data_IF_396960354500
#
_entry.id   IF_396960354500
#
_cell.length_a   1.000
_cell.length_b   1.000
_cell.length_c   1.000
_cell.angle_alpha   90.00
_cell.angle_beta   90.00
_cell.angle_gamma   90.00
#
_symmetry.space_group_name_H-M   'P 1'
#
loop_
_entity.id
_entity.type
_entity.pdbx_description
1 polymer ?
#
# COMPACT_ATOMS: atom_id res chain seq x y z
N UNK A 1 -16.00 26.30 -32.56
CA UNK A 1 -15.94 26.68 -31.31
C UNK A 1 -14.25 25.89 -31.69
N UNK A 2 -13.06 26.34 -31.62
CA UNK A 2 -11.88 25.72 -30.80
C UNK A 2 -11.97 24.88 -30.01
N UNK A 3 -11.60 23.44 -30.05
CA UNK A 3 -11.00 22.67 -28.41
C UNK A 3 -9.71 22.67 -28.79
N UNK A 4 -8.84 23.01 -27.79
CA UNK A 4 -7.71 22.99 -27.87
C UNK A 4 -7.75 21.82 -26.45
N UNK A 5 -7.48 20.38 -26.72
CA UNK A 5 -7.09 19.89 -25.64
C UNK A 5 -6.15 18.54 -25.71
N UNK A 6 -5.36 18.40 -25.32
CA UNK A 6 -3.90 17.55 -24.65
C UNK A 6 -4.36 16.82 -24.27
N UNK A 7 -4.82 15.44 -24.59
CA UNK A 7 -4.68 14.35 -23.38
C UNK A 7 -3.46 13.59 -23.15
N UNK A 8 -2.37 13.91 -23.59
CA UNK A 8 -1.02 13.81 -23.09
C UNK A 8 -0.89 14.45 -21.51
N UNK A 9 -1.92 15.70 -21.41
CA UNK A 9 -0.99 16.38 -20.28
C UNK A 9 -1.65 16.41 -19.20
N UNK A 10 -3.15 15.78 -19.58
CA UNK A 10 -4.54 15.29 -18.27
C UNK A 10 -3.72 13.77 -18.45
N UNK A 11 -3.55 13.62 -16.83
CA UNK A 11 -3.68 12.03 -16.73
C UNK A 11 -4.91 11.64 -16.61
N UNK A 12 -5.10 10.51 -17.46
CA UNK A 12 -6.08 9.62 -17.48
C UNK A 12 -6.16 8.72 -15.97
N UNK A 13 -7.15 8.99 -15.56
CA UNK A 13 -6.68 8.12 -14.43
C UNK A 13 -7.75 6.81 -15.33
N UNK A 14 -6.30 6.15 -15.37
CA UNK A 14 -6.97 4.67 -15.85
C UNK A 14 -8.29 4.09 -14.95
N UNK A 15 -9.36 3.84 -15.81
CA UNK A 15 -10.52 3.30 -14.77
C UNK A 15 -10.64 2.05 -14.73
N UNK A 16 -9.19 1.57 -14.90
CA UNK A 16 -9.10 -0.12 -14.41
C UNK A 16 -9.00 -0.07 -13.21
N UNK A 17 -10.25 -0.62 -12.90
CA UNK A 17 -10.34 -0.64 -11.00
C UNK A 17 -10.39 -2.56 -10.54
N UNK A 18 -10.04 -3.10 -11.58
CA UNK A 18 -9.23 -4.58 -11.86
C UNK A 18 -7.91 -4.42 -10.49
N UNK A 19 -8.14 -5.41 -9.69
CA UNK A 19 -6.66 -5.45 -9.00
C UNK A 19 -5.67 -6.23 -9.88
N UNK A 20 -4.57 -5.57 -8.74
CA UNK A 20 -3.02 -5.76 -9.30
C UNK A 20 -2.90 -7.18 -9.58
N UNK A 21 -2.18 -7.48 -10.18
CA UNK A 21 -1.83 -9.21 -9.81
C UNK A 21 -0.99 -9.26 -8.92
N UNK A 22 -1.07 -10.38 -8.25
CA UNK A 22 -0.06 -10.86 -7.11
C UNK A 22 1.31 -10.54 -6.97
N UNK A 23 2.26 -10.08 -6.10
CA UNK A 23 3.44 -9.70 -6.21
C UNK A 23 3.54 -8.83 -5.46
N UNK A 24 5.40 -8.45 -5.59
CA UNK A 24 5.82 -7.28 -4.94
C UNK A 24 6.02 -5.52 -5.54
N UNK A 25 5.27 -5.16 -4.94
CA UNK A 25 5.52 -3.57 -5.56
C UNK A 25 6.10 -2.73 -4.46
N UNK A 26 6.42 -1.63 -5.47
CA UNK A 26 7.25 -0.52 -4.56
C UNK A 26 6.18 0.40 -4.16
N UNK A 27 6.25 0.84 -2.94
CA UNK A 27 4.80 1.29 -2.59
C UNK A 27 5.32 2.67 -1.48
N UNK A 28 4.75 3.65 -1.42
CA UNK A 28 4.74 4.72 -0.03
C UNK A 28 3.50 4.38 0.31
N UNK A 29 3.59 5.28 1.76
CA UNK A 29 2.57 5.40 2.68
C UNK A 29 1.76 6.97 1.83
N UNK A 30 0.72 7.15 1.58
CA UNK A 30 0.77 8.54 0.95
C UNK A 30 -0.35 9.54 2.52
N UNK A 31 -1.00 8.44 2.77
CA UNK A 31 -2.01 8.60 4.12
C UNK A 31 -2.47 8.26 4.77
N UNK A 32 -2.55 8.20 6.27
CA UNK A 32 -2.77 7.50 7.16
C UNK A 32 -3.69 7.82 7.99
N UNK A 33 -4.97 7.35 8.66
CA UNK A 33 -6.19 7.77 9.71
C UNK A 33 -6.44 6.78 9.93
N UNK A 34 -6.42 7.31 11.77
CA UNK A 34 -7.42 6.56 12.72
C UNK A 34 -8.86 6.46 12.22
N UNK A 35 -9.65 5.11 11.74
CA UNK A 35 -10.91 5.24 12.11
C UNK A 35 -11.49 4.16 12.98
N UNK A 36 -12.65 4.35 13.31
CA UNK A 36 -13.38 4.28 14.67
C UNK A 36 -14.63 2.59 13.40
N UNK A 37 -14.44 2.01 13.75
CA UNK A 37 -14.93 0.70 13.34
C UNK A 37 -16.39 0.74 12.99
N UNK A 38 -17.75 0.51 12.18
CA UNK A 38 -18.99 0.05 12.03
C UNK A 38 -19.81 0.07 12.90
N UNK A 39 -19.31 -0.78 13.93
CA UNK A 39 -19.80 -1.09 15.35
C UNK A 39 -19.43 -0.49 16.31
N UNK A 40 -18.42 0.47 16.32
CA UNK A 40 -18.08 1.40 17.08
C UNK A 40 -17.98 0.54 18.20
N UNK A 41 -16.60 -0.55 18.30
CA UNK A 41 -16.49 -1.30 19.10
C UNK A 41 -14.89 -1.40 18.94
N UNK A 42 -14.41 -0.70 18.16
CA UNK A 42 -13.10 -0.68 18.09
C UNK A 42 -12.16 0.67 16.93
N UNK A 43 -10.88 0.58 16.65
CA UNK A 43 -10.46 1.04 15.88
C UNK A 43 -9.46 1.00 14.69
N UNK A 44 -9.42 1.18 13.91
CA UNK A 44 -8.17 1.02 12.76
C UNK A 44 -7.48 2.01 12.28
N UNK A 45 -6.36 1.57 11.68
CA UNK A 45 -5.21 2.29 11.36
C UNK A 45 -5.55 2.23 9.59
N UNK A 46 -6.18 2.95 9.14
CA UNK A 46 -6.26 2.56 7.47
C UNK A 46 -5.30 3.67 6.77
N UNK A 47 -4.30 2.45 6.06
CA UNK A 47 -2.99 3.06 5.02
C UNK A 47 -4.16 3.82 3.77
N UNK A 48 -3.19 4.74 2.97
CA UNK A 48 -3.50 4.73 1.46
C UNK A 48 -1.77 5.03 0.71
N UNK A 49 -1.88 3.47 0.27
CA UNK A 49 -0.37 3.33 -0.46
C UNK A 49 -0.68 3.74 -1.90
N UNK A 50 0.92 4.09 -2.41
CA UNK A 50 0.37 4.71 -3.90
C UNK A 50 1.84 3.70 -4.29
N UNK A 51 1.73 2.94 -5.22
CA UNK A 51 2.71 2.20 -5.80
C UNK A 51 3.25 3.53 -6.43
N UNK A 52 4.36 3.62 -6.70
CA UNK A 52 5.73 4.38 -7.01
C UNK A 52 6.21 4.06 -8.46
N UNK A 53 6.44 2.61 -8.32
CA UNK A 53 7.42 2.48 -10.06
C UNK A 53 6.72 1.30 -10.98
N UNK A 54 7.44 0.51 -11.64
CA UNK A 54 6.93 -0.38 -12.15
C UNK A 54 5.39 -0.60 -12.77
N UNK A 55 4.93 -2.02 -13.09
CA UNK A 55 3.54 -2.16 -13.17
C UNK A 55 2.76 -1.49 -12.01
N UNK A 56 1.68 -1.20 -12.50
CA UNK A 56 1.03 -0.71 -11.73
C UNK A 56 1.36 1.07 -10.84
N UNK A 57 2.19 1.30 -11.71
CA UNK A 57 2.53 2.57 -11.09
C UNK A 57 0.97 3.70 -11.18
N UNK A 58 1.30 4.26 -10.08
CA UNK A 58 0.15 5.16 -9.45
C UNK A 58 -1.36 4.57 -9.06
N UNK A 59 -0.94 3.43 -9.26
CA UNK A 59 -2.40 2.74 -8.20
C UNK A 59 -2.11 3.06 -6.92
N UNK A 60 -3.45 3.37 -6.48
CA UNK A 60 -3.47 3.27 -4.96
C UNK A 60 -3.99 1.85 -4.16
N UNK A 61 -3.51 1.60 -3.26
CA UNK A 61 -3.69 0.53 -2.43
C UNK A 61 -4.21 0.61 -1.31
N UNK A 62 -4.61 -0.03 -0.21
CA UNK A 62 -5.29 0.49 1.21
C UNK A 62 -5.47 -1.03 1.84
N UNK A 63 -4.81 -0.55 3.22
CA UNK A 63 -4.70 -1.69 4.15
C UNK A 63 -5.09 -0.76 5.46
N UNK A 64 -5.38 -1.84 5.89
CA UNK A 64 -6.34 -2.01 7.09
C UNK A 64 -5.92 -2.60 8.08
N UNK A 65 -5.59 -1.87 9.18
CA UNK A 65 -4.91 -2.54 10.56
C UNK A 65 -5.78 -2.35 11.55
N UNK A 66 -6.40 -3.58 11.81
CA UNK A 66 -7.30 -3.40 13.49
C UNK A 66 -6.53 -3.52 14.43
N UNK A 67 -5.82 -2.39 14.69
CA UNK A 67 -4.96 -2.24 16.17
C UNK A 67 -5.66 -2.25 17.30
N UNK A 68 -7.55 -1.77 17.50
CA UNK A 68 -8.08 -2.36 18.45
C UNK A 68 -9.52 -2.81 17.66
N UNK A 69 -9.87 -4.35 18.65
CA UNK A 69 -10.96 -4.61 17.99
C UNK A 69 -10.80 -5.37 18.95
N UNK A 70 -12.06 -6.30 19.27
CA UNK A 70 -12.50 -7.49 19.73
C UNK A 70 -12.17 -8.63 19.80
N UNK A 71 -11.80 -8.64 18.55
CA UNK A 71 -11.28 -10.28 18.08
C UNK A 71 -9.14 -9.94 18.03
N UNK A 72 -9.70 -10.77 19.13
CA UNK A 72 -7.77 -10.58 19.35
C UNK A 72 -7.17 -10.97 18.38
N UNK A 73 -7.63 -12.01 17.71
CA UNK A 73 -6.25 -12.68 16.38
C UNK A 73 -6.10 -11.51 15.48
N UNK A 74 -6.79 -10.58 14.90
CA UNK A 74 -7.24 -9.42 13.81
C UNK A 74 -6.17 -8.56 14.67
N UNK A 75 -6.27 -8.39 15.76
CA UNK A 75 -5.26 -7.48 16.69
C UNK A 75 -3.85 -8.18 16.09
N UNK A 76 -3.82 -9.19 16.70
CA UNK A 76 -2.37 -9.60 16.59
C UNK A 76 -1.68 -9.83 15.25
N UNK A 77 -2.57 -10.15 14.15
CA UNK A 77 -2.06 -10.21 12.60
C UNK A 77 -1.56 -9.20 11.97
N UNK A 78 -2.72 -7.62 12.57
CA UNK A 78 -2.56 -6.58 12.44
C UNK A 78 -1.36 -5.38 12.99
N UNK A 79 -0.91 -5.98 14.09
CA UNK A 79 0.43 -6.04 14.92
C UNK A 79 1.42 -6.38 14.11
N UNK A 80 1.01 -7.53 13.79
CA UNK A 80 2.23 -8.25 13.00
C UNK A 80 2.51 -7.45 11.75
N UNK A 81 1.55 -6.85 11.15
CA UNK A 81 1.96 -6.64 9.68
C UNK A 81 2.19 -5.01 9.75
N UNK A 82 1.86 -4.06 10.98
CA UNK A 82 2.73 -3.07 11.10
C UNK A 82 3.97 -3.02 11.43
N UNK A 83 4.54 -4.12 12.47
CA UNK A 83 6.07 -4.48 12.34
C UNK A 83 6.63 -4.37 11.57
N UNK A 84 6.40 -4.94 10.67
CA UNK A 84 6.63 -5.49 9.13
C UNK A 84 7.05 -4.42 8.33
N UNK A 85 5.77 -3.38 8.00
CA UNK A 85 5.96 -2.19 7.86
C UNK A 85 7.37 -1.04 8.61
N UNK A 86 7.18 -1.32 10.01
CA UNK A 86 8.31 -0.24 10.71
C UNK A 86 9.59 -1.21 10.34
N UNK A 87 10.03 -2.04 10.41
CA UNK A 87 11.30 -2.61 10.07
C UNK A 87 11.76 -2.11 8.62
N UNK A 88 10.81 -2.42 7.36
CA UNK A 88 10.85 -1.78 6.42
C UNK A 88 10.84 -0.70 6.28
N UNK A 89 10.84 0.20 6.81
CA UNK A 89 10.95 1.76 6.61
C UNK A 89 12.36 2.07 7.50
N UNK A 90 13.38 0.64 8.41
CA UNK A 90 14.13 1.17 9.40
C UNK A 90 14.09 1.64 10.86
N UNK A 91 12.64 1.81 11.46
CA UNK A 91 12.31 2.30 12.62
C UNK A 91 11.45 1.15 13.59
N UNK A 92 12.29 1.22 14.59
CA UNK A 92 12.08 0.03 15.77
C UNK A 92 10.95 0.59 16.23
N UNK A 93 10.41 2.02 16.22
CA UNK A 93 9.52 2.49 17.47
C UNK A 93 8.85 3.67 16.51
N UNK A 94 7.86 3.59 16.58
CA UNK A 94 6.56 4.90 15.72
C UNK A 94 5.43 5.64 16.86
N UNK A 95 5.77 6.16 17.10
CA UNK A 95 4.70 7.54 18.02
C UNK A 95 3.23 7.98 17.24
N UNK A 96 3.44 8.28 15.61
CA UNK A 96 2.72 8.90 15.00
C UNK A 96 2.73 8.18 13.28
N UNK A 97 1.44 7.84 12.96
CA UNK A 97 1.33 7.08 12.11
C UNK A 97 1.94 7.88 10.53
N UNK A 98 1.61 9.28 10.87
CA UNK A 98 3.34 10.20 9.79
C UNK A 98 4.52 9.67 9.77
N UNK A 99 4.86 8.87 10.24
CA UNK A 99 6.40 8.30 10.68
C UNK A 99 6.40 7.35 9.58
N UNK A 100 5.29 6.83 9.01
CA UNK A 100 5.36 5.94 8.09
C UNK A 100 5.55 6.21 6.27
N UNK A 101 5.07 7.81 6.56
CA UNK A 101 4.60 8.47 5.42
C UNK A 101 5.86 8.87 4.10
N UNK A 102 5.79 8.68 3.03
CA UNK A 102 6.81 9.01 2.02
C UNK A 102 8.03 8.06 2.25
N UNK A 103 8.20 6.80 2.84
CA UNK A 103 9.45 6.17 2.92
C UNK A 103 9.32 4.80 2.14
N UNK A 104 9.66 4.67 0.94
CA UNK A 104 9.52 3.48 0.11
C UNK A 104 9.63 2.25 0.88
N UNK A 105 9.08 1.38 0.56
CA UNK A 105 8.77 0.34 1.18
C UNK A 105 8.19 -0.82 -0.14
N UNK A 106 7.81 -2.40 0.32
CA UNK A 106 7.48 -3.35 -0.98
C UNK A 106 6.92 -3.37 -0.32
N UNK A 107 5.43 -3.90 -0.92
CA UNK A 107 4.64 -4.42 -0.47
C UNK A 107 4.08 -5.75 -1.04
N UNK A 108 3.95 -6.49 0.20
CA UNK A 108 3.37 -7.86 -0.96
C UNK A 108 1.76 -8.01 -0.79
N UNK A 109 1.29 -8.15 -2.33
CA UNK A 109 0.32 -8.37 -2.95
C UNK A 109 -0.07 -9.50 -3.03
N UNK A 110 -1.69 -9.95 -2.49
CA UNK A 110 -2.53 -10.69 -3.45
C UNK A 110 -3.75 -10.23 -3.94
N UNK A 111 -4.48 -11.25 -4.03
CA UNK A 111 -5.95 -11.07 -5.01
C UNK A 111 -6.86 -11.67 -4.22
N UNK A 112 -7.87 -10.76 -2.76
CA UNK A 112 -8.84 -11.48 -2.61
C UNK A 112 -9.87 -11.65 -3.48
N UNK A 113 -10.40 -12.76 -3.41
CA UNK A 113 -11.39 -12.89 -4.00
C UNK A 113 -13.43 -12.42 -3.90
N UNK A 114 -13.64 -12.04 -4.30
CA UNK A 114 -15.06 -11.62 -3.95
C UNK A 114 -15.95 -12.14 -3.60
N UNK A 115 -16.58 -12.21 -2.82
CA UNK A 115 -17.70 -13.16 -2.64
C UNK A 115 -19.46 -12.22 -2.80
N UNK A 116 -20.69 -12.68 -3.14
CA UNK A 116 -21.72 -12.13 -2.94
C UNK A 116 -21.70 -11.04 -3.58
N UNK A 117 -21.58 -10.93 -4.46
CA UNK A 117 -21.57 -9.77 -5.75
C UNK A 117 -20.47 -8.72 -5.83
N UNK A 118 -19.67 -9.24 -4.82
CA UNK A 118 -18.38 -8.29 -4.58
C UNK A 118 -17.58 -8.55 -5.38
N UNK A 119 -16.77 -7.55 -6.17
CA UNK A 119 -15.49 -7.75 -7.21
C UNK A 119 -13.85 -7.84 -6.21
N UNK A 120 -13.77 -8.59 -6.73
CA UNK A 120 -12.48 -9.11 -6.04
C UNK A 120 -11.85 -7.64 -6.06
N UNK A 121 -10.66 -7.80 -5.02
CA UNK A 121 -9.88 -6.97 -4.33
C UNK A 121 -8.23 -7.28 -4.18
N UNK A 122 -7.37 -6.32 -4.07
CA UNK A 122 -6.50 -6.70 -3.71
C UNK A 122 -6.23 -6.51 -2.35
N UNK A 123 -5.38 -6.97 -1.49
CA UNK A 123 -5.02 -7.54 -0.14
C UNK A 123 -3.39 -7.53 0.04
N UNK A 124 -3.03 -6.38 0.88
CA UNK A 124 -1.38 -6.52 1.67
C UNK A 124 -1.39 -7.69 2.78
N UNK A 125 -0.34 -8.72 2.08
CA UNK A 125 0.17 -9.68 2.71
C UNK A 125 1.36 -9.33 3.63
N UNK A 126 2.03 -8.22 3.86
CA UNK A 126 2.95 -7.87 4.25
C UNK A 126 4.10 -6.88 3.57
N UNK A 127 4.73 -6.35 4.41
CA UNK A 127 6.25 -5.65 3.61
C UNK A 127 7.24 -5.50 3.71
N UNK A 128 8.28 -5.26 2.64
CA UNK A 128 9.53 -5.85 2.85
C UNK A 128 10.27 -4.34 2.80
N UNK A 129 11.74 -4.79 2.88
CA UNK A 129 13.04 -3.14 2.67
C UNK A 129 12.82 -3.05 1.54
N UNK A 130 12.52 -2.02 0.85
CA UNK A 130 12.65 -1.40 -0.37
C UNK A 130 13.88 -1.64 -0.95
N UNK A 131 14.53 -2.48 -1.61
CA UNK A 131 15.51 -2.28 -2.58
C UNK A 131 15.58 -1.32 -3.79
N UNK A 132 16.28 -0.29 -4.06
CA UNK A 132 16.09 0.13 -5.40
C UNK A 132 16.76 -0.49 -6.04
N UNK A 133 16.59 -0.90 -7.45
CA UNK A 133 17.06 -1.56 -8.47
C UNK A 133 18.40 -1.05 -8.61
N UNK A 134 19.40 -2.14 -8.39
CA UNK A 134 20.70 -1.46 -8.31
C UNK A 134 21.35 -1.13 -9.83
N UNK A 135 21.72 0.19 -10.12
CA UNK A 135 22.08 0.71 -11.39
C UNK A 135 22.80 -0.43 -11.90
N UNK A 136 23.81 -0.85 -11.84
CA UNK A 136 24.16 -1.60 -12.11
C UNK A 136 24.62 -2.01 -12.88
N UNK A 137 24.46 -2.41 -11.90
CA UNK A 137 24.40 -2.98 -12.44
C UNK A 137 24.49 -2.74 -12.87
N UNK A 138 24.61 -2.49 -12.52
CA UNK A 138 24.64 -2.60 -12.54
C UNK A 138 25.37 -2.39 -12.95
N UNK A 139 25.27 -2.39 -13.21
CA UNK A 139 26.34 -2.53 -13.65
C UNK A 139 26.76 -2.19 -13.54
N UNK A 140 26.81 -2.65 -13.75
CA UNK A 140 27.59 -2.04 -13.30
C UNK A 140 28.06 -2.19 -13.53
N UNK A 141 28.26 -2.16 -12.67
CA UNK A 141 29.07 -2.45 -13.52
C UNK A 141 29.99 -2.14 -13.36
N UNK A 142 30.41 -1.95 -13.61
CA UNK A 142 30.73 -2.29 -13.44
C UNK A 142 31.72 -2.46 -13.16
N UNK A 143 32.24 -2.31 -13.39
CA UNK A 143 32.33 -2.18 -13.34
C UNK A 143 32.72 -2.60 -13.46
#
# INVERSE_FOLDING_TARGET
MKLEFNADEVEVVDEDFSPLMPGDYPVIVQDSEFRETKKEDGNYLFLQLLVINGQGKNRKLFDRLNLDNPNPQAVEISKKQLASLCRAIGKQKITDSRELHDIPVIARVEIRKGSDGYDDSNNIKGYKKYQAPEPSDGDDVPF
#
